data_IF_220886924016
#
_entry.id   IF_220886924016
#
_cell.length_a   1.000
_cell.length_b   1.000
_cell.length_c   1.000
_cell.angle_alpha   90.00
_cell.angle_beta   90.00
_cell.angle_gamma   90.00
#
_symmetry.space_group_name_H-M   'P 1'
#
loop_
_entity.id
_entity.type
_entity.pdbx_description
1 polymer ?
#
# COMPACT_ATOMS: atom_id res chain seq x y z
N UNK A 1 6.73 -5.97 -11.05
CA UNK A 1 5.51 -5.61 -10.94
C UNK A 1 4.99 -4.35 -11.32
N UNK A 2 3.83 -3.72 -11.00
CA UNK A 2 3.25 -2.53 -10.93
C UNK A 2 2.80 -1.97 -9.74
N UNK A 3 2.95 -1.08 -9.04
CA UNK A 3 1.83 -0.44 -8.11
C UNK A 3 0.98 0.91 -8.29
N UNK A 4 -0.23 0.66 -8.07
CA UNK A 4 -0.92 1.47 -7.97
C UNK A 4 -1.47 2.26 -6.23
N UNK A 5 -1.11 3.28 -6.29
CA UNK A 5 -1.94 4.08 -4.70
C UNK A 5 -3.01 4.69 -4.76
N UNK A 6 -4.04 4.50 -4.59
CA UNK A 6 -5.14 5.44 -4.37
C UNK A 6 -5.44 6.06 -2.53
N UNK A 7 -4.74 7.34 -3.33
CA UNK A 7 -4.99 8.22 -1.96
C UNK A 7 -6.53 8.96 -1.56
N UNK A 8 -7.39 8.66 -0.82
CA UNK A 8 -8.44 9.72 -0.32
C UNK A 8 -8.32 11.15 0.27
N UNK A 9 -8.46 11.97 -1.01
CA UNK A 9 -8.10 13.22 -0.53
C UNK A 9 -7.92 13.79 0.73
N UNK A 10 -9.16 13.57 1.76
CA UNK A 10 -8.78 13.95 3.24
C UNK A 10 -7.32 13.28 3.77
N UNK A 11 -6.89 12.52 3.29
CA UNK A 11 -5.80 11.76 4.19
C UNK A 11 -4.32 12.74 2.94
N UNK A 12 -4.56 13.59 1.84
CA UNK A 12 -3.33 14.57 1.05
C UNK A 12 -3.24 15.34 2.00
N UNK A 13 -4.08 15.89 2.66
CA UNK A 13 -3.70 17.27 3.68
C UNK A 13 -2.98 16.90 4.67
N UNK A 14 -2.65 15.41 5.06
CA UNK A 14 -1.65 15.77 6.45
C UNK A 14 -0.45 15.36 6.11
N UNK A 15 0.19 16.40 6.95
CA UNK A 15 1.63 16.06 6.64
C UNK A 15 2.41 14.90 7.05
N UNK A 16 2.16 13.82 6.84
CA UNK A 16 3.03 12.92 7.01
C UNK A 16 2.27 12.02 5.88
N UNK A 17 2.42 11.52 4.98
CA UNK A 17 1.97 10.83 3.96
C UNK A 17 3.00 9.51 3.41
N UNK A 18 2.88 8.93 3.92
CA UNK A 18 3.54 7.38 4.21
C UNK A 18 3.12 7.04 2.96
N UNK A 19 2.20 6.98 1.90
CA UNK A 19 1.85 6.48 0.79
C UNK A 19 2.71 7.18 -0.47
N UNK A 20 2.93 8.47 0.06
CA UNK A 20 3.21 9.50 -0.67
C UNK A 20 5.14 8.88 -0.99
N UNK A 21 5.32 9.12 0.26
CA UNK A 21 6.98 8.34 0.45
C UNK A 21 7.04 7.51 -0.14
N UNK A 22 6.02 6.23 -0.22
CA UNK A 22 6.45 4.88 -1.16
C UNK A 22 6.39 5.17 -2.75
N UNK A 23 5.64 5.55 -2.88
CA UNK A 23 6.25 6.42 -4.28
C UNK A 23 6.64 7.09 -5.21
N UNK A 24 7.28 7.64 -4.14
CA UNK A 24 8.90 8.33 -4.00
C UNK A 24 9.73 7.30 -4.64
N UNK A 25 9.54 6.51 -3.60
CA UNK A 25 10.82 5.39 -3.57
C UNK A 25 10.45 4.01 -4.57
N UNK A 26 9.62 4.45 -5.34
CA UNK A 26 9.37 3.13 -6.48
C UNK A 26 9.04 3.74 -7.63
N UNK A 27 10.02 2.93 -8.54
CA UNK A 27 9.77 3.36 -10.28
C UNK A 27 8.71 2.87 -10.41
N UNK A 28 8.40 3.71 -11.36
CA UNK A 28 6.69 2.99 -12.55
C UNK A 28 5.94 3.04 -11.77
N UNK A 29 5.48 3.33 -10.12
CA UNK A 29 4.44 3.43 -9.53
C UNK A 29 3.42 4.26 -10.26
N UNK A 30 1.75 4.26 -10.23
CA UNK A 30 0.65 5.13 -10.64
C UNK A 30 0.08 5.88 -8.79
N UNK A 31 0.29 7.03 -8.54
CA UNK A 31 -0.16 7.64 -7.47
C UNK A 31 -1.55 9.00 -8.16
N UNK A 32 -2.77 8.02 -7.53
CA UNK A 32 -3.88 8.80 -7.89
C UNK A 32 -4.51 9.29 -7.15
N UNK A 33 -5.15 10.61 -6.41
CA UNK A 33 -5.55 11.27 -5.46
C UNK A 33 -7.42 11.58 -6.06
N UNK A 34 -8.29 11.08 -4.92
CA UNK A 34 -9.44 11.11 -5.18
C UNK A 34 -10.81 10.26 -4.80
N UNK A 35 -11.99 10.69 -5.42
CA UNK A 35 -13.50 9.62 -4.63
C UNK A 35 -13.59 8.62 -5.79
N UNK A 36 -13.51 9.51 -6.88
CA UNK A 36 -13.67 8.70 -7.93
C UNK A 36 -12.54 8.73 -8.95
N UNK A 37 -11.64 7.53 -8.82
CA UNK A 37 -10.59 7.22 -9.56
C UNK A 37 -10.21 6.45 -10.73
N UNK A 38 -11.19 5.75 -10.57
CA UNK A 38 -12.15 4.42 -11.91
C UNK A 38 -11.62 5.74 -13.34
N UNK A 39 -11.99 6.43 -13.09
CA UNK A 39 -12.05 7.50 -14.29
C UNK A 39 -10.84 8.20 -14.97
N UNK A 40 -9.50 7.76 -14.36
CA UNK A 40 -8.34 8.07 -14.39
C UNK A 40 -7.92 7.01 -15.71
N UNK A 41 -7.88 7.76 -16.62
CA UNK A 41 -7.56 7.31 -18.08
C UNK A 41 -5.97 6.30 -17.64
N UNK A 42 -4.90 6.71 -16.23
CA UNK A 42 -4.13 5.43 -16.12
C UNK A 42 -4.78 4.16 -15.61
N UNK A 43 -5.92 4.02 -14.74
CA UNK A 43 -6.55 3.13 -14.16
C UNK A 43 -7.29 2.55 -15.02
N UNK A 44 -7.96 3.40 -16.48
CA UNK A 44 -9.02 2.43 -17.16
C UNK A 44 -7.76 1.71 -17.90
N UNK A 45 -6.87 2.44 -18.77
CA UNK A 45 -6.06 1.38 -19.22
C UNK A 45 -5.26 -0.08 -18.70
N UNK A 46 -4.89 0.17 -17.16
CA UNK A 46 -4.61 -0.74 -16.71
C UNK A 46 -5.50 -1.68 -16.36
N UNK A 47 -6.89 -1.38 -16.28
CA UNK A 47 -7.85 -2.38 -16.12
C UNK A 47 -8.23 -2.69 -17.17
N UNK A 48 -8.33 -2.56 -18.39
CA UNK A 48 -8.81 -2.83 -19.30
C UNK A 48 -7.86 -3.77 -20.25
N UNK A 49 -6.29 -3.75 -19.75
CA UNK A 49 -5.24 -4.65 -20.51
C UNK A 49 -5.27 -6.14 -19.67
N UNK A 50 -5.14 -7.20 -20.83
CA UNK A 50 -5.08 -8.27 -20.48
C UNK A 50 -3.81 -8.80 -20.16
N UNK A 51 -2.98 -7.52 -20.40
CA UNK A 51 -1.24 -8.03 -20.03
C UNK A 51 -1.15 -7.88 -18.65
N UNK A 52 -1.94 -7.29 -17.95
CA UNK A 52 -1.97 -6.91 -16.33
C UNK A 52 -3.22 -7.53 -15.71
N UNK A 53 -2.40 -8.84 -14.92
CA UNK A 53 -3.34 -9.40 -13.82
C UNK A 53 -3.74 -8.38 -12.28
N UNK A 54 -4.54 -7.80 -12.48
CA UNK A 54 -4.84 -6.65 -11.08
C UNK A 54 -5.24 -6.96 -9.88
N UNK A 55 -4.60 -7.22 -8.65
CA UNK A 55 -5.25 -7.47 -7.59
C UNK A 55 -5.44 -6.12 -6.53
N UNK A 56 -6.42 -6.43 -5.60
CA UNK A 56 -6.06 -5.34 -4.46
C UNK A 56 -5.68 -5.62 -3.06
N UNK A 57 -4.78 -4.84 -2.47
CA UNK A 57 -4.17 -4.69 -1.21
C UNK A 57 -4.99 -4.54 -0.37
N UNK A 58 -5.90 -5.28 -0.19
CA UNK A 58 -7.19 -4.93 0.99
C UNK A 58 -8.02 -6.30 1.86
N UNK A 59 -7.91 -5.94 3.53
CA UNK A 59 -8.43 -7.30 3.88
C UNK A 59 -9.94 -7.78 3.42
N UNK A 60 -9.95 -8.84 3.85
CA UNK A 60 -11.45 -9.27 3.38
C UNK A 60 -11.48 -11.25 3.71
N UNK A 61 -12.84 -11.65 3.88
CA UNK A 61 -12.83 -13.13 3.95
C UNK A 61 -11.87 -13.87 2.83
N UNK A 62 -12.28 -13.95 1.80
CA UNK A 62 -11.89 -14.32 0.53
C UNK A 62 -10.37 -13.68 0.02
N UNK A 63 -9.65 -12.90 0.84
CA UNK A 63 -8.31 -12.21 0.09
C UNK A 63 -7.52 -13.50 0.61
N UNK A 64 -6.66 -13.26 -0.57
CA UNK A 64 -5.54 -14.43 -0.41
C UNK A 64 -4.40 -13.74 0.09
N UNK A 65 -3.77 -14.86 1.33
CA UNK A 65 -2.49 -14.33 2.05
C UNK A 65 -1.74 -14.89 1.49
N UNK A 66 -0.80 -14.11 0.99
CA UNK A 66 0.31 -13.48 -0.01
C UNK A 66 1.21 -14.40 0.67
N UNK A 67 1.84 -14.68 2.26
CA UNK A 67 2.58 -15.15 2.50
C UNK A 67 2.31 -16.16 2.69
N UNK A 68 0.99 -17.02 2.52
CA UNK A 68 0.54 -18.39 2.17
C UNK A 68 0.79 -18.84 0.31
N UNK A 69 0.46 -18.16 -0.26
CA UNK A 69 -0.17 -18.65 -1.86
C UNK A 69 0.63 -17.58 -2.29
N UNK A 70 1.84 -16.57 -2.33
CA UNK A 70 2.74 -15.92 -2.66
C UNK A 70 3.27 -16.81 -4.30
N UNK A 71 3.62 -17.69 -4.02
CA UNK A 71 4.47 -18.69 -4.99
C UNK A 71 3.84 -19.34 -6.02
N UNK A 72 2.33 -19.51 -5.41
CA UNK A 72 1.53 -19.80 -6.38
C UNK A 72 0.64 -18.77 -7.53
N UNK A 73 0.70 -17.48 -6.67
CA UNK A 73 0.43 -16.28 -7.42
C UNK A 73 1.39 -15.96 -8.64
N UNK A 74 2.39 -15.73 -8.47
CA UNK A 74 4.03 -15.92 -8.97
C UNK A 74 4.21 -17.11 -10.22
N UNK A 75 3.19 -18.28 -9.57
CA UNK A 75 3.78 -19.33 -10.94
C UNK A 75 2.82 -18.93 -12.19
N UNK A 76 1.33 -18.57 -11.70
CA UNK A 76 -0.06 -18.16 -12.33
C UNK A 76 0.27 -16.70 -12.89
N UNK A 77 1.30 -15.62 -12.48
CA UNK A 77 1.39 -14.84 -13.52
C UNK A 77 2.62 -15.12 -14.79
N UNK A 78 3.48 -16.05 -14.35
CA UNK A 78 4.52 -16.60 -15.28
C UNK A 78 3.47 -17.74 -16.18
N UNK A 79 2.96 -18.73 -15.86
CA UNK A 79 2.26 -19.48 -16.97
C UNK A 79 1.18 -18.51 -18.23
N UNK A 80 0.25 -17.47 -17.70
CA UNK A 80 -0.11 -16.26 -18.44
C UNK A 80 0.50 -15.29 -19.30
N UNK A 81 1.53 -14.84 -18.65
CA UNK A 81 2.42 -14.19 -19.19
C UNK A 81 2.05 -12.90 -18.80
N UNK A 82 1.45 -12.64 -17.99
CA UNK A 82 0.90 -11.20 -17.49
C UNK A 82 1.75 -10.88 -16.24
N UNK A 83 1.62 -8.98 -16.20
CA UNK A 83 2.50 -8.61 -15.37
C UNK A 83 1.48 -7.97 -14.17
N UNK A 84 1.85 -8.42 -12.75
CA UNK A 84 1.14 -7.94 -11.49
C UNK A 84 0.87 -7.10 -11.46
N UNK A 85 0.01 -6.06 -11.29
CA UNK A 85 -0.89 -4.91 -10.99
C UNK A 85 -1.33 -4.94 -9.36
N UNK A 86 -0.46 -4.47 -8.76
CA UNK A 86 -1.13 -4.35 -7.13
C UNK A 86 -1.57 -2.52 -6.97
N UNK A 87 -2.94 -3.13 -6.71
CA UNK A 87 -3.88 -1.37 -6.12
C UNK A 87 -3.71 -1.31 -4.86
N UNK A 88 -3.24 -0.74 -3.80
CA UNK A 88 -3.00 -0.10 -2.63
C UNK A 88 -3.96 1.52 -2.04
N UNK A 89 -5.32 1.16 -1.49
CA UNK A 89 -5.96 1.82 -1.21
C UNK A 89 -5.48 2.89 0.25
N UNK A 90 -4.75 3.93 0.39
CA UNK A 90 -4.45 4.88 1.11
C UNK A 90 -5.69 5.90 1.70
N UNK A 91 -5.73 5.60 3.01
CA UNK A 91 -6.42 6.36 3.88
C UNK A 91 -7.04 5.33 5.07
N UNK A 92 -7.89 6.26 5.98
CA UNK A 92 -8.94 5.45 6.99
C UNK A 92 -9.30 4.92 6.85
N UNK A 93 -10.08 3.70 7.37
CA UNK A 93 -10.57 2.68 7.40
C UNK A 93 -12.06 3.38 6.29
N UNK A 94 -12.74 4.10 6.93
CA UNK A 94 -13.84 5.03 6.51
C UNK A 94 -13.75 5.46 5.30
N UNK A 95 -12.45 5.84 5.21
CA UNK A 95 -12.38 6.77 3.61
C UNK A 95 -11.75 5.74 2.57
N UNK A 96 -11.31 4.52 3.01
CA UNK A 96 -10.89 3.29 2.15
C UNK A 96 -11.94 2.63 1.54
N UNK A 97 -13.10 2.20 2.72
CA UNK A 97 -14.58 2.12 2.36
C UNK A 97 -15.31 2.80 1.47
N UNK A 98 -15.00 3.83 1.60
CA UNK A 98 -15.67 5.14 0.61
C UNK A 98 -15.41 5.36 -0.37
N UNK A 99 -13.90 5.00 -1.00
CA UNK A 99 -13.21 4.81 -2.04
C UNK A 99 -13.30 3.72 -2.53
N UNK A 100 -13.31 2.65 -2.07
CA UNK A 100 -13.97 1.30 -2.58
C UNK A 100 -15.55 1.53 -3.08
N UNK A 101 -16.71 1.68 -2.48
CA UNK A 101 -17.68 1.97 -2.14
C UNK A 101 -18.12 2.65 -3.70
N UNK A 102 -17.23 3.66 -4.30
CA UNK A 102 -17.32 4.54 -5.28
C UNK A 102 -16.83 3.82 -6.81
N UNK A 103 -15.93 3.31 -6.85
CA UNK A 103 -14.91 2.40 -7.37
C UNK A 103 -15.31 1.11 -7.51
N UNK A 104 -16.57 0.72 -8.05
CA UNK A 104 -17.17 -1.01 -8.16
C UNK A 104 -15.70 -1.71 -8.90
N UNK A 105 -15.24 -1.22 -10.14
CA UNK A 105 -14.43 -1.93 -10.95
C UNK A 105 -13.12 -2.42 -10.18
N UNK A 106 -12.37 -1.63 -9.09
CA UNK A 106 -11.35 -1.89 -8.23
C UNK A 106 -11.88 -2.51 -6.90
N UNK A 107 -13.18 -2.41 -7.00
CA UNK A 107 -13.77 -3.22 -5.13
C UNK A 107 -13.49 -4.90 -5.77
N UNK A 108 -13.85 -4.99 -6.89
CA UNK A 108 -14.51 -6.25 -8.11
C UNK A 108 -13.13 -6.85 -7.81
N UNK A 109 -12.37 -6.32 -7.84
CA UNK A 109 -10.41 -7.26 -8.23
C UNK A 109 -10.47 -8.11 -6.79
N UNK A 110 -9.33 -9.31 -7.16
CA UNK A 110 -9.28 -10.00 -6.52
C UNK A 110 -8.08 -9.72 -5.41
N UNK A 111 -8.68 -9.51 -3.84
CA UNK A 111 -8.01 -9.35 -3.07
C UNK A 111 -6.72 -10.48 -2.33
N UNK A 112 -5.76 -9.55 -2.26
CA UNK A 112 -4.44 -9.44 -1.84
C UNK A 112 -4.41 -9.13 -0.17
N UNK A 113 -3.76 -10.41 0.74
CA UNK A 113 -3.95 -9.60 2.11
C UNK A 113 -2.30 -10.30 2.78
N UNK A 114 -2.11 -10.16 3.88
CA UNK A 114 -0.95 -11.07 4.69
C UNK A 114 -1.30 -11.35 6.16
N UNK A 115 -1.18 -11.89 6.60
CA UNK A 115 -0.86 -12.27 8.25
C UNK A 115 0.20 -12.25 8.88
N UNK A 116 0.33 -12.21 9.96
CA UNK A 116 2.11 -12.50 10.83
C UNK A 116 2.59 -10.82 10.85
N UNK A 117 2.23 -9.80 10.49
CA UNK A 117 2.99 -9.09 10.10
C UNK A 117 3.65 -8.12 11.87
N UNK A 118 4.63 -8.09 12.00
CA UNK A 118 5.66 -7.01 13.21
C UNK A 118 5.07 -5.80 13.30
N UNK A 119 5.16 -5.40 14.48
CA UNK A 119 4.68 -4.28 14.71
C UNK A 119 5.08 -3.08 13.92
N UNK A 120 4.03 -1.95 13.72
CA UNK A 120 4.05 -1.07 13.03
C UNK A 120 5.77 0.19 13.77
N UNK A 121 6.31 0.42 12.76
CA UNK A 121 7.27 1.69 13.20
C UNK A 121 6.82 2.53 13.23
N UNK A 122 5.82 3.11 12.90
CA UNK A 122 5.05 4.39 12.68
C UNK A 122 5.16 5.03 13.93
N UNK A 123 5.87 5.22 14.87
CA UNK A 123 5.77 5.64 16.36
C UNK A 123 5.34 7.13 16.36
N UNK A 124 5.18 7.51 15.54
CA UNK A 124 4.67 9.24 15.44
C UNK A 124 3.46 9.16 15.13
N UNK A 125 2.48 7.89 15.16
CA UNK A 125 1.16 7.91 14.96
C UNK A 125 0.39 6.55 15.63
N UNK A 126 -0.50 6.93 16.58
CA UNK A 126 -1.19 5.63 17.26
C UNK A 126 -1.76 5.04 15.62
N UNK A 127 -1.48 3.90 16.21
CA UNK A 127 -1.98 3.00 15.14
C UNK A 127 -3.48 2.32 15.56
N UNK A 128 -4.56 2.24 14.76
CA UNK A 128 -5.89 1.27 15.85
C UNK A 128 -5.81 0.04 16.37
N UNK A 129 -4.43 -0.51 15.78
CA UNK A 129 -4.58 -2.12 16.80
C UNK A 129 -2.71 -2.26 16.40
N UNK A 130 -2.31 -3.37 16.52
CA UNK A 130 -0.66 -3.62 17.17
C UNK A 130 -0.57 -4.51 15.40
N UNK A 131 -1.77 -4.72 15.01
CA UNK A 131 -1.48 -5.55 13.69
C UNK A 131 -1.35 -4.38 12.36
N UNK A 132 -2.28 -3.26 12.61
CA UNK A 132 -1.95 -2.24 11.53
C UNK A 132 -0.58 -1.87 11.01
N UNK A 133 -0.05 -1.72 9.69
CA UNK A 133 0.95 -1.67 9.36
C UNK A 133 0.37 0.15 8.70
N UNK A 134 1.65 1.39 8.17
CA UNK A 134 1.55 2.02 7.57
C UNK A 134 1.83 1.82 6.43
N UNK A 135 1.04 2.61 5.48
CA UNK A 135 1.29 2.43 3.63
C UNK A 135 2.39 1.55 3.22
N UNK A 136 3.45 2.32 3.60
CA UNK A 136 4.69 1.73 2.96
C UNK A 136 5.04 0.75 3.74
N UNK A 137 5.00 0.65 5.00
CA UNK A 137 5.10 -1.14 5.79
C UNK A 137 4.29 -1.79 5.05
N UNK A 138 2.75 -1.71 4.62
CA UNK A 138 2.17 -2.61 3.91
C UNK A 138 2.47 -2.82 2.31
N UNK A 139 2.63 -2.03 1.97
CA UNK A 139 3.59 -1.68 0.32
C UNK A 139 4.96 -3.10 0.67
N UNK A 140 5.78 -2.56 1.71
CA UNK A 140 6.89 -3.56 1.08
C UNK A 140 6.77 -4.98 1.64
N UNK A 141 5.64 -5.26 2.34
CA UNK A 141 5.48 -6.43 2.75
C UNK A 141 4.86 -7.25 1.07
N UNK A 142 4.17 -6.21 0.62
CA UNK A 142 3.69 -7.07 -0.60
C UNK A 142 5.21 -7.33 -1.80
N UNK A 143 6.15 -6.16 -1.70
CA UNK A 143 6.70 -6.16 -2.75
C UNK A 143 7.92 -7.26 -1.72
N UNK A 144 8.36 -7.59 -0.66
CA UNK A 144 9.04 -8.70 -0.40
C UNK A 144 8.36 -10.09 -0.93
N UNK A 145 7.44 -10.44 -0.94
CA UNK A 145 6.28 -11.59 -1.13
C UNK A 145 6.63 -11.71 -2.76
N UNK A 146 6.34 -10.60 -3.37
CA UNK A 146 5.41 -10.65 -4.92
C UNK A 146 6.48 -10.46 -5.90
N UNK A 147 7.76 -9.54 -5.34
CA UNK A 147 9.01 -9.23 -5.98
C UNK A 147 9.85 -9.50 -5.69
N UNK A 148 11.01 -10.50 -5.20
CA UNK A 148 11.69 -10.78 -4.25
C UNK A 148 13.19 -10.63 -4.95
N UNK A 149 13.16 -10.52 -6.27
CA UNK A 149 14.06 -10.15 -7.19
C UNK A 149 14.53 -8.94 -7.33
N UNK A 150 14.02 -8.12 -6.64
CA UNK A 150 14.21 -6.68 -6.76
C UNK A 150 14.59 -6.13 -5.03
N UNK A 151 15.33 -5.71 -4.63
CA UNK A 151 15.60 -5.33 -3.12
C UNK A 151 14.99 -3.97 -3.29
N UNK A 152 14.22 -3.37 -2.32
CA UNK A 152 13.20 -2.99 -1.70
C UNK A 152 13.35 -2.15 -0.25
N UNK A 153 14.51 -2.82 0.49
CA UNK A 153 14.99 -2.17 1.54
C UNK A 153 15.44 -1.02 1.77
N UNK A 154 15.47 -0.08 1.00
CA UNK A 154 15.52 1.80 0.96
C UNK A 154 13.80 1.95 1.14
N UNK A 155 12.96 1.26 1.02
CA UNK A 155 11.72 2.02 1.63
C UNK A 155 11.27 2.22 3.39
N UNK A 156 12.00 1.04 3.92
CA UNK A 156 11.93 1.33 5.19
C UNK A 156 13.02 2.07 5.86
N UNK A 157 14.13 2.05 5.14
CA UNK A 157 15.22 3.04 5.32
C UNK A 157 14.90 4.68 5.75
N UNK A 158 14.20 5.11 4.58
CA UNK A 158 13.70 6.00 4.47
C UNK A 158 12.56 6.74 5.27
N UNK A 159 11.09 5.54 5.73
CA UNK A 159 10.73 5.54 6.48
C UNK A 159 11.06 5.82 7.86
N UNK A 160 12.07 4.90 8.02
CA UNK A 160 12.63 5.00 9.70
C UNK A 160 13.37 6.34 10.05
N UNK A 161 13.77 6.52 9.09
CA UNK A 161 14.89 8.22 9.25
C UNK A 161 13.35 9.03 9.11
N UNK A 162 12.17 9.39 8.49
CA UNK A 162 11.14 10.29 8.56
C UNK A 162 10.83 9.90 9.88
N UNK A 163 10.33 8.68 10.44
CA UNK A 163 10.00 8.76 11.54
C UNK A 163 10.78 9.50 12.98
N UNK A 164 12.11 8.85 13.06
CA UNK A 164 13.26 9.00 13.35
C UNK A 164 13.37 10.77 13.41
N UNK A 165 13.88 11.52 12.62
CA UNK A 165 13.60 12.60 12.57
C UNK A 165 12.41 13.33 13.53
N UNK A 166 11.46 12.82 12.81
CA UNK A 166 10.92 13.64 13.89
C UNK A 166 10.15 13.59 15.93
N UNK A 167 10.42 12.56 15.79
CA UNK A 167 11.23 12.09 17.35
C UNK A 167 11.79 12.82 17.46
N UNK A 168 13.29 12.78 16.75
CA UNK A 168 14.55 13.87 17.68
C UNK A 168 13.38 15.55 17.82
N UNK A 169 12.79 15.74 17.01
CA UNK A 169 12.33 17.21 17.57
C UNK A 169 11.24 17.34 18.57
N UNK A 170 10.67 16.05 19.17
CA UNK A 170 9.53 15.88 20.13
C UNK A 170 10.16 16.77 21.32
N UNK A 171 9.61 18.24 21.84
CA UNK A 171 9.88 18.27 23.18
C UNK A 171 10.46 17.30 23.61
N UNK A 172 11.99 17.11 24.72
CA UNK A 172 11.84 16.59 25.51
C UNK A 172 11.05 16.88 27.05
N UNK A 173 10.14 16.12 27.56
CA UNK A 173 8.99 16.38 28.61
C UNK A 173 10.13 16.97 29.73
N UNK A 174 10.59 18.17 29.79
CA UNK A 174 11.32 18.44 30.56
C UNK A 174 11.07 17.82 32.43
N UNK A 175 12.20 17.88 32.49
CA UNK A 175 12.56 17.30 34.48
C UNK A 175 11.93 18.59 34.93
N UNK A 176 11.51 18.09 35.60
CA UNK A 176 10.63 19.06 37.00
C UNK A 176 11.41 20.03 37.30
N UNK A 177 11.07 21.47 36.88
CA UNK A 177 11.98 22.58 37.90
C UNK A 177 10.31 23.75 38.69
#
# INVERSE_FOLDING_TARGET
MKLVILQHPAEFRKAIGTARLAHLCIRDSVFVVGVEVEKDPKIVSLLASDEHECVLLYPGKEAWDIRKTGDELRARLRRNGRRLTVFVVDGTWNCAKKLLATNPRIAALPRISFSGTRPSEYRIRKQPASYCLSSIEAIQQVLEVLDPAVSHGHLLEVFRWMVNRQISYRPTSGADA
#
